data_IF_670384531161
#
_entry.id   IF_670384531161
#
_cell.length_a   1.000
_cell.length_b   1.000
_cell.length_c   1.000
_cell.angle_alpha   90.00
_cell.angle_beta   90.00
_cell.angle_gamma   90.00
#
_symmetry.space_group_name_H-M   'P 1'
#
loop_
_entity.id
_entity.type
_entity.pdbx_description
1 polymer ?
#
# COMPACT_ATOMS: atom_id res chain seq x y z
N UNK A 1 40.11 43.66 -34.07
CA UNK A 1 38.62 43.94 -33.64
C UNK A 1 37.88 42.97 -33.19
N UNK A 2 37.17 42.37 -32.48
CA UNK A 2 36.10 41.03 -32.38
C UNK A 2 34.98 42.14 -31.86
N UNK A 3 33.91 42.05 -32.73
CA UNK A 3 32.60 42.77 -32.40
C UNK A 3 31.84 42.12 -31.56
N UNK A 4 31.71 42.16 -30.49
CA UNK A 4 30.40 41.63 -29.30
C UNK A 4 29.00 41.64 -29.39
N UNK A 5 28.42 39.90 -30.03
CA UNK A 5 26.96 40.01 -30.08
C UNK A 5 26.19 40.81 -29.35
N UNK A 6 24.94 41.43 -29.62
CA UNK A 6 24.12 41.98 -28.91
C UNK A 6 23.37 41.13 -27.68
N UNK A 7 23.44 41.18 -26.52
CA UNK A 7 22.85 40.61 -25.62
C UNK A 7 20.83 40.55 -25.56
N UNK A 8 20.39 39.35 -26.01
CA UNK A 8 19.07 39.72 -25.94
C UNK A 8 18.57 39.63 -24.79
N UNK A 9 17.83 40.67 -24.36
CA UNK A 9 17.01 40.94 -23.12
C UNK A 9 15.82 39.69 -23.78
N UNK A 10 15.97 38.71 -22.20
CA UNK A 10 14.97 38.05 -22.10
C UNK A 10 13.98 38.93 -21.47
N UNK A 11 12.90 38.96 -22.20
CA UNK A 11 11.26 39.70 -21.43
C UNK A 11 10.62 38.89 -20.82
N UNK A 12 10.34 38.51 -19.51
CA UNK A 12 9.67 37.72 -18.35
C UNK A 12 8.39 38.26 -18.56
N UNK A 13 7.73 37.44 -19.28
CA UNK A 13 6.09 37.97 -19.15
C UNK A 13 5.63 37.73 -17.82
N UNK A 14 6.21 37.94 -16.91
CA UNK A 14 5.05 38.26 -15.73
C UNK A 14 3.52 38.84 -16.34
N UNK A 15 2.62 37.63 -15.69
CA UNK A 15 1.38 37.98 -16.25
C UNK A 15 0.49 37.13 -16.98
N UNK A 16 1.44 35.38 -17.37
CA UNK A 16 0.20 34.54 -17.90
C UNK A 16 -0.87 34.30 -16.49
N UNK A 17 -2.32 34.26 -16.57
CA UNK A 17 -3.14 33.92 -15.77
C UNK A 17 -3.07 32.82 -15.87
N UNK A 18 -2.32 32.13 -14.36
CA UNK A 18 -2.42 30.76 -14.30
C UNK A 18 -3.62 30.40 -14.49
N UNK A 19 -4.53 29.16 -15.02
CA UNK A 19 -5.31 29.05 -14.93
C UNK A 19 -6.19 28.32 -13.81
N UNK A 20 -6.78 28.65 -12.70
CA UNK A 20 -7.30 28.03 -11.86
C UNK A 20 -8.11 26.92 -12.59
N UNK A 21 -7.52 25.55 -12.47
CA UNK A 21 -8.06 23.91 -12.64
C UNK A 21 -8.96 23.98 -11.04
N UNK A 22 -10.21 24.44 -11.66
CA UNK A 22 -11.43 23.86 -10.09
C UNK A 22 -11.37 22.56 -10.45
N UNK A 23 -10.72 22.09 -9.38
CA UNK A 23 -10.68 20.38 -9.18
C UNK A 23 -12.11 20.26 -8.48
N UNK A 24 -13.52 19.57 -9.13
CA UNK A 24 -14.31 19.31 -8.74
C UNK A 24 -13.73 18.31 -7.40
N UNK A 25 -14.52 18.64 -6.09
CA UNK A 25 -14.35 18.55 -5.09
C UNK A 25 -15.24 16.66 -4.98
N UNK A 26 -14.79 15.50 -4.70
CA UNK A 26 -15.06 14.43 -4.97
C UNK A 26 -16.30 13.97 -3.68
N UNK A 27 -17.45 13.49 -3.96
CA UNK A 27 -17.86 12.28 -2.68
C UNK A 27 -16.94 12.00 -1.27
N UNK A 28 -18.06 12.32 -0.53
CA UNK A 28 -17.02 11.30 0.59
C UNK A 28 -17.12 9.78 0.48
N UNK A 29 -17.99 9.10 -0.45
CA UNK A 29 -18.28 8.02 -0.96
C UNK A 29 -16.88 7.52 -2.13
N UNK A 30 -16.87 8.50 -2.85
CA UNK A 30 -15.67 8.35 -3.96
C UNK A 30 -14.29 8.36 -3.25
N UNK A 31 -14.09 9.29 -2.02
CA UNK A 31 -13.28 9.23 -1.15
C UNK A 31 -12.85 7.99 -0.61
N UNK A 32 -13.59 7.38 0.19
CA UNK A 32 -14.18 6.04 0.56
C UNK A 32 -13.43 5.09 -0.12
N UNK A 33 -14.17 4.81 -1.43
CA UNK A 33 -13.73 3.85 -2.89
C UNK A 33 -12.58 4.16 -3.15
N UNK A 34 -11.70 5.06 -3.12
CA UNK A 34 -10.42 5.23 -3.29
C UNK A 34 -9.90 4.71 -2.53
N UNK A 35 -9.92 5.07 -1.06
CA UNK A 35 -9.28 4.84 0.30
C UNK A 35 -9.34 3.24 0.39
N UNK A 36 -10.43 2.55 -0.05
CA UNK A 36 -10.32 0.77 -0.14
C UNK A 36 -9.57 0.08 -1.12
N UNK A 37 -9.58 1.32 -2.46
CA UNK A 37 -9.31 0.53 -3.73
C UNK A 37 -7.35 0.54 -3.35
N UNK A 38 -6.80 1.74 -2.65
CA UNK A 38 -5.34 1.89 -2.16
C UNK A 38 -5.48 1.24 -1.01
N UNK A 39 -5.72 0.92 0.05
CA UNK A 39 -5.75 -0.37 0.74
C UNK A 39 -5.35 -1.71 0.42
N UNK A 40 -6.43 -1.86 -0.80
CA UNK A 40 -6.14 -3.53 -1.13
C UNK A 40 -4.81 -3.43 -2.15
N UNK A 41 -4.50 -2.80 -2.86
CA UNK A 41 -3.51 -2.38 -3.57
C UNK A 41 -2.09 -2.78 -2.48
N UNK A 42 -2.13 -1.92 -1.88
CA UNK A 42 -1.24 -1.90 -0.40
C UNK A 42 -0.88 -3.36 0.06
N UNK A 43 -2.11 -3.98 0.62
CA UNK A 43 -1.73 -5.07 1.23
C UNK A 43 -1.33 -6.23 -0.22
N UNK A 44 -1.65 -6.46 -1.19
CA UNK A 44 -0.56 -6.90 -2.22
C UNK A 44 0.70 -6.75 -2.62
N UNK A 45 0.72 -5.26 -2.16
CA UNK A 45 2.38 -5.39 -2.60
C UNK A 45 2.94 -5.34 -1.39
N UNK A 46 2.53 -5.50 0.02
CA UNK A 46 3.26 -5.91 1.62
C UNK A 46 3.41 -7.43 0.97
N UNK A 47 2.19 -8.17 1.28
CA UNK A 47 1.82 -9.42 0.88
C UNK A 47 3.27 -9.90 -0.18
N UNK A 48 3.79 -9.44 -1.65
CA UNK A 48 4.59 -9.31 -2.19
C UNK A 48 5.60 -9.85 -1.61
N UNK A 49 5.98 -8.15 -0.65
CA UNK A 49 7.42 -8.35 0.05
C UNK A 49 7.58 -9.24 1.12
N UNK A 50 6.66 -9.18 1.78
CA UNK A 50 6.95 -10.15 3.04
C UNK A 50 7.31 -11.88 2.38
N UNK A 51 6.77 -11.99 1.57
CA UNK A 51 7.03 -13.77 0.55
C UNK A 51 8.33 -13.49 -0.26
N UNK A 52 8.81 -12.23 -0.72
CA UNK A 52 9.83 -12.36 -1.11
C UNK A 52 11.25 -12.67 0.42
N UNK A 53 10.70 -11.95 1.43
CA UNK A 53 11.95 -12.01 2.96
C UNK A 53 11.53 -13.27 2.72
N UNK A 54 10.56 -13.76 2.89
CA UNK A 54 10.51 -15.51 3.12
C UNK A 54 11.66 -16.13 1.83
N UNK A 55 11.51 -16.14 0.85
CA UNK A 55 12.15 -16.83 0.02
C UNK A 55 13.64 -16.63 -0.11
N UNK A 56 14.03 -15.45 0.46
CA UNK A 56 15.49 -14.93 0.63
C UNK A 56 15.71 -15.72 2.21
N UNK A 57 14.95 -15.72 2.99
CA UNK A 57 15.30 -16.52 4.07
C UNK A 57 15.46 -18.09 3.79
N UNK A 58 14.68 -18.48 3.04
CA UNK A 58 14.76 -19.88 2.77
C UNK A 58 15.96 -20.20 2.08
N UNK A 59 16.36 -19.02 0.95
CA UNK A 59 17.45 -19.42 -0.15
C UNK A 59 18.63 -19.29 0.24
N UNK A 60 19.12 -18.23 1.34
CA UNK A 60 19.92 -18.04 1.60
C UNK A 60 20.59 -18.04 2.85
N UNK A 61 20.02 -18.29 4.02
CA UNK A 61 20.05 -18.34 5.84
C UNK A 61 19.41 -19.56 6.20
N UNK A 62 19.28 -20.79 5.42
CA UNK A 62 18.73 -21.84 5.86
C UNK A 62 17.44 -22.25 6.56
N UNK A 63 16.39 -20.86 6.19
CA UNK A 63 15.72 -21.02 6.90
C UNK A 63 14.41 -22.01 6.66
N UNK A 64 13.20 -21.97 7.44
CA UNK A 64 12.79 -22.92 7.13
C UNK A 64 10.92 -22.09 7.68
N UNK A 65 9.81 -22.28 6.59
CA UNK A 65 8.78 -22.00 6.86
C UNK A 65 7.68 -23.05 6.47
N UNK A 66 6.64 -23.31 6.97
CA UNK A 66 6.09 -23.94 6.97
C UNK A 66 5.07 -24.10 5.62
N UNK A 67 4.68 -25.23 4.76
CA UNK A 67 4.33 -24.52 3.08
C UNK A 67 3.01 -24.19 3.58
N UNK A 68 1.90 -24.23 4.47
CA UNK A 68 0.70 -23.75 4.90
C UNK A 68 0.83 -22.41 4.99
N UNK A 69 1.72 -21.98 5.64
CA UNK A 69 2.31 -20.38 6.14
C UNK A 69 2.03 -19.55 5.11
N UNK A 70 3.24 -20.05 4.20
CA UNK A 70 3.91 -19.46 2.84
C UNK A 70 3.25 -19.64 1.79
N UNK A 71 1.64 -20.20 1.54
CA UNK A 71 0.81 -20.23 1.57
C UNK A 71 -0.67 -19.31 2.03
N UNK A 72 -1.17 -19.28 3.08
CA UNK A 72 -1.65 -18.42 3.81
C UNK A 72 -1.25 -16.37 3.29
N UNK A 73 0.24 -16.35 3.26
CA UNK A 73 0.30 -15.22 2.50
C UNK A 73 0.23 -14.52 0.81
N UNK A 74 0.46 -15.86 0.39
CA UNK A 74 -0.10 -15.92 -0.99
C UNK A 74 -1.30 -15.96 -1.05
N UNK A 75 -2.35 -16.88 -0.06
CA UNK A 75 -3.39 -16.40 -0.20
C UNK A 75 -4.33 -15.09 -0.19
N UNK A 76 -3.38 -14.48 0.97
CA UNK A 76 -3.91 -12.96 1.31
C UNK A 76 -3.74 -11.95 0.11
N UNK A 77 -2.77 -12.27 -0.62
CA UNK A 77 -2.53 -11.53 -1.66
C UNK A 77 -3.54 -11.81 -2.68
N UNK A 78 -3.80 -12.71 -2.88
CA UNK A 78 -4.52 -13.22 -4.26
C UNK A 78 -6.00 -13.07 -4.08
N UNK A 79 -6.25 -12.83 -2.45
CA UNK A 79 -7.97 -12.41 -2.42
C UNK A 79 -7.77 -10.86 -2.75
N UNK A 80 -7.03 -9.77 -1.99
CA UNK A 80 -6.51 -8.83 -2.42
C UNK A 80 -7.07 -8.04 -3.85
N UNK A 81 -5.86 -8.40 -4.39
CA UNK A 81 -5.81 -8.93 -6.24
C UNK A 81 -7.20 -8.92 -6.56
N UNK A 82 -8.12 -9.84 -6.14
CA UNK A 82 -9.52 -10.10 -6.95
C UNK A 82 -10.04 -9.56 -6.64
N UNK A 83 -10.36 -8.58 -4.92
CA UNK A 83 -11.21 -7.73 -4.82
C UNK A 83 -10.95 -6.44 -5.29
N UNK A 84 -9.54 -6.21 -5.51
CA UNK A 84 -9.24 -4.52 -6.71
C UNK A 84 -9.68 -4.82 -7.86
N UNK A 85 -9.22 -5.80 -8.54
CA UNK A 85 -9.40 -6.64 -9.78
C UNK A 85 -11.42 -6.19 -10.20
N UNK A 86 -12.05 -6.83 -9.50
CA UNK A 86 -13.47 -7.41 -9.84
C UNK A 86 -13.63 -5.63 -9.91
N UNK A 87 -13.70 -4.78 -8.87
CA UNK A 87 -14.33 -3.46 -8.42
C UNK A 87 -14.06 -1.69 -9.07
N UNK A 88 -12.27 -2.02 -9.07
CA UNK A 88 -11.58 -0.82 -9.32
C UNK A 88 -10.54 -0.56 -10.56
N UNK A 89 -10.93 -1.78 -11.03
CA UNK A 89 -10.30 -1.37 -12.66
C UNK A 89 -10.89 -0.47 -13.77
N UNK A 90 -9.99 0.71 -13.91
CA UNK A 90 -10.99 1.74 -14.60
C UNK A 90 -11.21 1.27 -16.11
N UNK A 91 -12.21 2.05 -16.99
CA UNK A 91 -12.96 1.82 -17.59
C UNK A 91 -11.50 3.14 -18.51
N UNK A 92 -10.98 3.52 -19.64
CA UNK A 92 -10.12 3.82 -20.30
C UNK A 92 -10.33 5.42 -20.64
N UNK A 93 -11.57 5.65 -20.13
CA UNK A 93 -12.17 7.14 -19.92
C UNK A 93 -11.92 7.76 -18.47
N UNK A 94 -11.35 7.27 -17.58
CA UNK A 94 -11.16 7.77 -16.69
C UNK A 94 -10.45 9.42 -16.42
N UNK A 95 -11.67 10.47 -15.78
CA UNK A 95 -10.67 11.65 -15.88
C UNK A 95 -9.09 11.58 -14.93
N UNK A 96 -8.56 12.48 -15.13
CA UNK A 96 -6.98 12.17 -14.82
C UNK A 96 -7.15 12.38 -13.56
N UNK A 97 -7.15 11.50 -12.36
CA UNK A 97 -7.10 11.78 -11.06
C UNK A 97 -5.61 11.86 -10.49
N UNK A 98 -4.57 11.36 -11.21
CA UNK A 98 -2.94 11.81 -10.97
C UNK A 98 -2.66 13.64 -10.92
N UNK A 99 -3.79 13.99 -11.10
CA UNK A 99 -3.94 15.73 -11.40
C UNK A 99 -4.85 16.24 -9.81
N UNK A 100 -5.25 15.14 -9.14
CA UNK A 100 -6.55 15.36 -8.49
C UNK A 100 -6.12 15.73 -6.73
N UNK A 101 -5.79 17.04 -6.40
CA UNK A 101 -5.60 17.08 -4.91
C UNK A 101 -6.26 15.85 -4.20
N UNK A 102 -7.69 15.80 -4.17
CA UNK A 102 -8.00 14.94 -3.19
C UNK A 102 -7.37 13.70 -2.95
N UNK A 103 -7.41 13.24 -4.34
CA UNK A 103 -7.21 11.62 -4.64
C UNK A 103 -5.89 11.72 -3.90
N UNK A 104 -4.71 12.84 -4.77
CA UNK A 104 -3.44 12.57 -3.86
C UNK A 104 -3.06 12.69 -2.53
N UNK A 105 -3.65 12.99 -2.16
CA UNK A 105 -3.80 13.37 -0.32
C UNK A 105 -4.59 12.00 0.28
N UNK A 106 -5.30 11.10 -0.65
CA UNK A 106 -5.44 10.11 0.19
C UNK A 106 -4.83 8.96 -0.40
N UNK A 107 -3.92 8.99 -1.47
CA UNK A 107 -2.83 8.31 -1.76
C UNK A 107 -1.51 8.24 -0.96
N UNK A 108 -1.00 9.62 -0.50
CA UNK A 108 -0.04 10.39 0.45
C UNK A 108 -0.54 9.86 1.66
N UNK A 109 -1.60 10.02 2.37
CA UNK A 109 -2.15 9.01 3.41
C UNK A 109 -1.67 7.63 3.82
N UNK A 110 -2.09 6.69 2.32
CA UNK A 110 -2.21 5.46 2.66
C UNK A 110 -0.65 5.48 2.27
N UNK A 111 0.08 5.94 1.59
CA UNK A 111 1.62 5.44 1.50
C UNK A 111 2.17 5.86 2.77
N UNK A 112 2.07 6.51 3.31
CA UNK A 112 2.74 6.88 4.86
C UNK A 112 2.27 5.80 5.68
N UNK A 113 0.77 4.99 5.85
CA UNK A 113 0.26 4.27 6.92
C UNK A 113 1.28 2.68 6.19
N UNK A 114 1.77 2.76 5.29
CA UNK A 114 1.55 1.26 4.78
C UNK A 114 3.67 1.40 4.37
N UNK A 115 4.12 2.43 4.19
CA UNK A 115 5.84 2.32 3.70
C UNK A 115 6.52 1.71 4.03
N UNK A 116 6.32 1.20 5.50
CA UNK A 116 7.69 0.54 5.91
C UNK A 116 7.47 -0.78 5.60
N UNK A 117 6.15 -1.51 4.61
CA UNK A 117 5.85 -2.30 3.97
C UNK A 117 6.02 -2.79 2.17
N UNK A 118 5.31 -1.43 2.53
CA UNK A 118 5.47 -1.27 0.75
C UNK A 118 6.70 -1.37 -0.45
N UNK A 119 7.45 -0.69 0.33
CA UNK A 119 9.08 -0.14 -0.62
C UNK A 119 9.65 -1.94 -0.79
N UNK A 120 10.20 -1.71 -2.31
CA UNK A 120 10.44 -3.26 -2.81
C UNK A 120 11.49 -3.94 -2.10
N UNK A 121 12.26 -2.93 -1.29
CA UNK A 121 12.87 -2.93 -0.01
C UNK A 121 12.99 -2.79 1.24
N UNK A 122 11.89 -3.31 2.27
CA UNK A 122 11.45 -3.26 3.01
C UNK A 122 11.89 -2.59 3.94
N UNK A 123 12.10 -1.05 4.60
CA UNK A 123 12.76 -0.73 5.85
C UNK A 123 13.06 -1.82 6.95
N UNK A 124 13.95 -2.06 7.64
CA UNK A 124 14.60 -2.49 8.32
C UNK A 124 13.98 -2.09 9.97
N UNK A 125 13.26 -2.58 10.66
CA UNK A 125 12.98 -1.57 12.01
C UNK A 125 14.05 -2.11 12.92
N UNK A 126 13.95 -1.22 14.08
CA UNK A 126 14.70 -1.70 14.89
C UNK A 126 14.34 -3.43 15.97
N UNK A 127 12.65 -3.76 15.57
CA UNK A 127 12.56 -4.55 16.23
C UNK A 127 13.11 -6.05 15.54
N UNK A 128 13.12 -5.57 14.26
CA UNK A 128 14.07 -6.56 13.13
C UNK A 128 14.98 -6.81 13.94
N UNK A 129 15.56 -6.11 14.21
CA UNK A 129 17.24 -6.63 15.01
C UNK A 129 17.25 -7.17 16.46
N UNK A 130 16.47 -6.51 17.69
CA UNK A 130 15.96 -7.22 18.56
C UNK A 130 15.58 -8.33 18.68
N UNK A 131 14.66 -9.11 17.55
CA UNK A 131 14.42 -10.68 17.57
C UNK A 131 15.31 -11.16 17.03
N UNK A 132 16.11 -11.06 15.82
CA UNK A 132 17.16 -12.03 14.98
C UNK A 132 15.73 -11.93 14.03
N UNK A 133 15.14 -11.42 13.40
CA UNK A 133 14.18 -11.62 12.45
C UNK A 133 14.77 -10.72 10.95
N UNK A 134 14.56 -11.34 9.59
CA UNK A 134 14.74 -11.06 9.02
C UNK A 134 14.39 -9.28 8.61
N UNK A 135 15.61 -8.71 7.72
CA UNK A 135 15.44 -7.32 7.56
C UNK A 135 13.85 -6.68 7.24
N UNK A 136 13.00 -5.77 7.48
CA UNK A 136 11.80 -5.60 6.90
C UNK A 136 10.42 -6.62 7.10
N UNK A 137 11.13 -7.51 8.00
CA UNK A 137 9.85 -8.68 8.39
C UNK A 137 8.87 -8.02 9.04
N UNK A 138 9.02 -7.31 10.45
CA UNK A 138 8.11 -6.36 11.45
C UNK A 138 7.57 -5.32 10.73
N UNK A 139 8.84 -4.29 9.62
CA UNK A 139 7.92 -3.44 8.84
C UNK A 139 6.83 -3.91 7.92
N UNK A 140 6.92 -5.00 7.26
CA UNK A 140 5.90 -5.77 6.56
C UNK A 140 4.72 -6.14 7.04
N UNK A 141 5.10 -6.69 8.37
CA UNK A 141 3.74 -7.12 9.14
C UNK A 141 2.98 -6.13 9.62
N UNK A 142 3.71 -5.10 10.25
CA UNK A 142 3.19 -4.02 11.12
C UNK A 142 2.26 -3.31 9.86
N UNK A 143 2.81 -2.97 8.77
CA UNK A 143 1.73 -2.74 7.58
C UNK A 143 0.58 -3.37 7.32
N UNK A 144 0.71 -4.59 6.64
CA UNK A 144 -0.14 -5.38 6.81
C UNK A 144 -1.62 -5.14 7.78
N UNK A 145 -1.35 -5.31 9.06
CA UNK A 145 -2.00 -5.50 10.30
C UNK A 145 -2.65 -4.06 10.80
N UNK A 146 -2.26 -2.76 10.02
CA UNK A 146 -2.67 -1.35 10.03
C UNK A 146 -3.65 -1.41 8.59
N UNK A 147 -3.52 -2.00 7.36
CA UNK A 147 -4.72 -2.22 6.47
C UNK A 147 -5.56 -2.94 6.77
N UNK A 148 -5.51 -4.55 7.14
CA UNK A 148 -6.37 -5.20 7.71
C UNK A 148 -7.87 -4.19 8.38
N UNK A 149 -6.26 -3.93 9.64
CA UNK A 149 -7.33 -2.97 10.93
C UNK A 149 -8.01 -1.74 10.00
N UNK A 150 -7.62 -1.56 9.03
CA UNK A 150 -7.85 0.04 7.77
C UNK A 150 -9.65 -0.55 6.95
N UNK A 151 -9.49 -2.29 6.60
CA UNK A 151 -10.41 -2.41 6.12
C UNK A 151 -12.12 -2.69 6.77
N UNK A 152 -11.42 -2.97 8.48
CA UNK A 152 -12.96 -3.17 8.96
C UNK A 152 -13.36 -1.50 9.60
N UNK A 153 -12.55 -0.46 8.97
CA UNK A 153 -12.92 0.91 9.61
C UNK A 153 -14.30 1.77 8.02
N UNK A 154 -13.71 0.66 7.36
CA UNK A 154 -14.20 1.11 5.50
C UNK A 154 -15.48 -0.13 5.55
N UNK A 155 -16.07 0.03 6.47
CA UNK A 155 -17.67 -1.39 6.59
C UNK A 155 -18.41 -0.35 5.73
N UNK A 156 -18.69 0.64 6.01
CA UNK A 156 -19.72 1.65 4.81
C UNK A 156 -19.71 1.18 3.62
N UNK A 157 -18.82 1.64 2.72
CA UNK A 157 -18.25 1.62 1.54
C UNK A 157 -18.29 -0.21 1.17
N UNK A 158 -17.79 -0.92 1.72
CA UNK A 158 -17.49 -2.14 1.33
C UNK A 158 -19.12 -2.82 1.75
N UNK A 159 -19.86 -2.02 2.15
CA UNK A 159 -21.55 -2.90 2.27
C UNK A 159 -22.28 -2.17 0.90
N UNK A 160 -21.59 -0.71 0.73
CA UNK A 160 -22.64 -0.55 -0.46
C UNK A 160 -22.37 -0.97 -1.86
N UNK A 161 -20.94 -1.44 -1.51
CA UNK A 161 -20.07 -2.11 -3.05
C UNK A 161 -20.75 -3.49 -2.67
N UNK A 162 -21.26 -4.31 -1.67
CA UNK A 162 -21.61 -5.44 -1.83
C UNK A 162 -20.79 -6.64 -1.48
N UNK A 163 -19.69 -6.01 -1.48
CA UNK A 163 -18.44 -7.10 -1.14
C UNK A 163 -18.02 -7.20 0.28
N UNK A 164 -19.12 -7.71 1.19
CA UNK A 164 -18.43 -7.66 2.35
C UNK A 164 -18.14 -9.58 2.37
N UNK A 165 -18.69 -10.09 2.05
CA UNK A 165 -18.35 -11.83 2.08
C UNK A 165 -16.70 -12.10 2.23
N UNK A 166 -16.58 -11.12 0.42
CA UNK A 166 -15.16 -11.32 0.05
C UNK A 166 -13.77 -10.70 1.66
N UNK A 167 -14.65 -9.34 1.28
CA UNK A 167 -13.58 -8.71 2.67
C UNK A 167 -13.05 -9.29 3.61
N UNK A 168 -14.67 -9.94 4.46
CA UNK A 168 -14.24 -11.07 5.65
C UNK A 168 -13.55 -11.95 5.39
N UNK A 169 -13.60 -12.66 4.31
CA UNK A 169 -12.52 -14.09 3.94
C UNK A 169 -10.97 -13.54 3.98
N UNK A 170 -10.80 -11.79 3.44
CA UNK A 170 -9.58 -11.48 3.03
C UNK A 170 -9.26 -11.20 5.14
N UNK A 171 -9.81 -10.47 5.53
CA UNK A 171 -9.56 -10.25 7.19
C UNK A 171 -9.63 -11.49 7.80
N UNK A 172 -10.14 -12.28 7.53
CA UNK A 172 -10.18 -13.72 8.48
C UNK A 172 -8.72 -14.09 8.12
N UNK A 173 -8.47 -14.26 6.79
CA UNK A 173 -6.90 -15.05 6.26
C UNK A 173 -6.13 -14.33 6.68
N UNK A 174 -6.04 -13.10 6.85
CA UNK A 174 -4.87 -12.37 7.85
C UNK A 174 -4.57 -12.34 8.78
N UNK A 175 -6.18 -12.31 9.58
CA UNK A 175 -5.22 -12.34 11.14
C UNK A 175 -5.52 -13.34 11.70
N UNK A 176 -5.68 -14.72 10.60
CA UNK A 176 -5.02 -16.10 10.82
C UNK A 176 -2.86 -15.80 10.95
N UNK A 177 -3.02 -15.94 9.98
CA UNK A 177 -1.48 -15.37 9.62
C UNK A 177 -0.75 -14.63 10.67
N UNK A 178 -1.04 -13.35 10.95
CA UNK A 178 -0.72 -12.57 11.98
C UNK A 178 -0.62 -13.11 13.25
N UNK A 179 -1.65 -13.93 13.68
CA UNK A 179 -1.61 -14.80 15.24
C UNK A 179 -0.57 -15.53 14.81
N UNK A 180 -0.78 -15.90 13.97
CA UNK A 180 0.63 -17.38 13.88
C UNK A 180 1.62 -16.65 13.87
N UNK A 181 2.14 -16.17 13.18
CA UNK A 181 3.77 -14.97 13.40
C UNK A 181 3.75 -14.32 14.60
N UNK A 182 2.79 -13.93 15.21
CA UNK A 182 2.64 -13.22 17.04
C UNK A 182 2.74 -14.43 17.99
N UNK A 183 2.60 -15.96 17.39
CA UNK A 183 2.40 -16.79 18.54
C UNK A 183 3.82 -17.70 18.34
N UNK A 184 4.29 -18.22 16.79
CA UNK A 184 5.52 -18.77 16.51
C UNK A 184 6.95 -18.02 16.35
N UNK A 185 6.78 -17.03 15.97
CA UNK A 185 7.77 -16.22 15.55
C UNK A 185 8.22 -15.04 16.23
N UNK A 186 7.26 -14.26 16.67
CA UNK A 186 8.01 -13.00 17.18
C UNK A 186 7.47 -13.43 19.19
N UNK A 187 9.08 -13.20 19.66
CA UNK A 187 8.72 -13.13 20.89
C UNK A 187 8.24 -12.31 22.01
N UNK A 188 7.26 -12.94 22.91
CA UNK A 188 6.23 -12.31 23.33
C UNK A 188 6.45 -11.14 24.32
N UNK A 189 8.02 -10.72 24.95
CA UNK A 189 8.27 -9.89 25.90
C UNK A 189 8.76 -8.69 25.57
N UNK A 190 8.34 -7.96 23.98
CA UNK A 190 8.19 -6.88 23.62
C UNK A 190 6.98 -5.74 22.65
N UNK A 191 6.15 -6.71 23.10
CA UNK A 191 4.61 -5.84 22.32
C UNK A 191 3.57 -5.66 23.12
#
# INVERSE_FOLDING_TARGET
MIKAKPRKKNIVKVNEKQEIKITRQPTSEQLEESKLAFTLLNITLICRNHKNIWDNEIKNHDGYIRFDKLMMICKIRSLANKIFDANFQADEEEENVKDNFFYNNILVEQVNRSITGVGENPLVTIDDKIQRLPGGFIGTLGSLARMVKDLVRLKGVIKSLGIEKDIKKLINTSEKYLAWVYNEITFNELL
#
